data_IF_523716729972
#
_entry.id   IF_523716729972
#
_cell.length_a   1.000
_cell.length_b   1.000
_cell.length_c   1.000
_cell.angle_alpha   90.00
_cell.angle_beta   90.00
_cell.angle_gamma   90.00
#
_symmetry.space_group_name_H-M   'P 1'
#
loop_
_entity.id
_entity.type
_entity.pdbx_description
1 polymer ?
#
# COMPACT_ATOMS: atom_id res chain seq x y z
N UNK A 1 11.43 -10.97 -17.80
CA UNK A 1 10.24 -10.96 -17.43
C UNK A 1 10.47 -10.21 -16.94
N UNK A 2 10.25 -9.62 -16.57
CA UNK A 2 9.63 -9.17 -16.41
C UNK A 2 9.54 -8.23 -15.95
N UNK A 3 9.39 -7.65 -15.71
CA UNK A 3 9.15 -6.89 -15.08
C UNK A 3 8.88 -5.62 -14.82
N UNK A 4 8.88 -5.62 -15.70
CA UNK A 4 8.64 -4.38 -16.05
C UNK A 4 7.85 -3.37 -14.70
N UNK A 5 7.38 -3.44 -14.12
CA UNK A 5 7.18 -2.30 -13.15
C UNK A 5 8.04 -1.33 -13.04
N UNK A 6 9.51 -1.46 -13.11
CA UNK A 6 10.18 -0.25 -13.30
C UNK A 6 10.13 0.88 -14.10
N UNK A 7 8.99 0.45 -15.60
CA UNK A 7 8.68 1.68 -16.29
C UNK A 7 7.34 2.31 -15.55
N UNK A 8 6.65 1.43 -14.92
CA UNK A 8 5.64 2.16 -14.31
C UNK A 8 5.22 2.97 -13.37
N UNK A 9 4.73 4.33 -13.16
CA UNK A 9 4.87 5.26 -12.67
C UNK A 9 3.46 4.47 -11.10
N UNK A 10 4.47 5.05 -9.58
CA UNK A 10 4.17 4.60 -9.02
C UNK A 10 2.30 5.06 -8.40
N UNK A 11 1.48 4.32 -8.37
CA UNK A 11 0.14 5.20 -8.12
C UNK A 11 -0.72 4.52 -7.14
N UNK A 12 -2.13 5.17 -6.93
CA UNK A 12 -2.77 4.54 -5.57
C UNK A 12 -3.63 3.45 -5.74
N UNK A 13 -2.96 2.47 -4.76
CA UNK A 13 -3.68 0.81 -5.02
C UNK A 13 -5.25 1.36 -5.14
N UNK A 14 -6.01 2.11 -4.51
CA UNK A 14 -7.02 2.39 -4.66
C UNK A 14 -7.89 2.14 -6.33
N UNK A 15 -8.86 1.35 -6.30
CA UNK A 15 -9.93 1.32 -7.39
C UNK A 15 -10.18 2.41 -8.07
N UNK A 16 -9.45 2.39 -9.23
CA UNK A 16 -10.16 3.50 -9.85
C UNK A 16 -9.08 4.30 -10.04
N UNK A 17 -7.73 4.98 -8.76
CA UNK A 17 -7.27 6.09 -8.95
C UNK A 17 -5.94 5.68 -9.30
N UNK A 18 -5.90 6.85 -9.99
CA UNK A 18 -4.52 6.92 -10.54
C UNK A 18 -3.45 7.86 -10.38
N UNK A 19 -3.79 8.65 -9.30
CA UNK A 19 -2.89 9.25 -8.61
C UNK A 19 -1.66 9.05 -8.31
N UNK A 20 -0.59 9.89 -8.48
CA UNK A 20 0.86 9.49 -7.72
C UNK A 20 0.76 8.94 -6.44
N UNK A 21 1.21 7.91 -5.79
CA UNK A 21 1.55 7.35 -4.80
C UNK A 21 1.97 8.46 -3.53
N UNK A 22 1.93 8.77 -2.49
CA UNK A 22 2.83 9.86 -1.41
C UNK A 22 2.54 9.20 -0.81
N UNK A 23 2.64 7.85 -0.05
CA UNK A 23 2.75 6.83 1.10
C UNK A 23 2.53 5.56 0.64
N UNK A 24 3.71 4.50 1.66
CA UNK A 24 3.30 3.43 1.58
C UNK A 24 2.62 2.93 2.86
N UNK A 25 1.46 2.13 2.44
CA UNK A 25 1.12 1.51 3.83
C UNK A 25 1.70 -0.48 4.16
N UNK A 26 1.87 -0.47 5.21
CA UNK A 26 2.88 -1.66 5.22
C UNK A 26 2.09 -2.52 6.20
N UNK A 27 1.79 -2.96 5.58
CA UNK A 27 0.32 -4.39 6.22
C UNK A 27 0.99 -6.00 6.04
N UNK A 28 0.44 -6.55 7.04
CA UNK A 28 0.31 -8.18 7.09
C UNK A 28 -1.14 -8.66 7.11
N UNK A 29 -1.17 -9.94 6.99
CA UNK A 29 -2.45 -10.70 7.25
C UNK A 29 -1.76 -12.04 8.01
N UNK A 30 -1.95 -12.12 9.04
CA UNK A 30 -1.59 -13.18 10.08
C UNK A 30 -1.96 -14.26 9.47
N UNK A 31 -3.28 -14.07 8.89
CA UNK A 31 -3.97 -15.68 8.20
C UNK A 31 -2.86 -16.28 7.11
N UNK A 32 -2.20 -15.26 6.31
CA UNK A 32 -2.01 -15.78 4.98
C UNK A 32 -0.35 -15.54 4.88
N UNK A 33 0.26 -14.69 5.93
CA UNK A 33 1.73 -14.80 6.11
C UNK A 33 2.40 -14.96 7.39
N UNK A 34 3.84 -14.69 7.20
CA UNK A 34 4.44 -14.90 8.42
C UNK A 34 4.44 -13.50 9.07
N UNK A 35 4.67 -13.56 10.59
CA UNK A 35 4.42 -12.34 10.99
C UNK A 35 5.82 -11.40 10.47
N UNK A 36 7.16 -11.71 10.11
CA UNK A 36 7.73 -10.90 9.91
C UNK A 36 7.45 -10.40 8.11
N UNK A 37 6.78 -10.89 7.39
CA UNK A 37 6.41 -10.43 6.03
C UNK A 37 5.54 -9.13 6.32
N UNK A 38 5.89 -8.16 4.93
CA UNK A 38 5.71 -7.06 4.89
C UNK A 38 5.03 -6.95 3.74
N UNK A 39 4.03 -6.81 3.39
CA UNK A 39 3.11 -6.10 1.63
C UNK A 39 3.10 -4.67 2.07
N UNK A 40 2.47 -3.69 0.80
CA UNK A 40 2.86 -2.73 0.66
C UNK A 40 1.19 -2.11 -0.05
N UNK A 41 1.33 -1.36 0.35
CA UNK A 41 0.20 -0.52 -0.61
C UNK A 41 0.61 1.08 -0.58
N UNK A 42 0.25 1.32 -2.00
CA UNK A 42 0.53 2.37 -2.70
C UNK A 42 -0.62 3.42 -2.22
N UNK A 43 -0.65 4.43 -1.77
CA UNK A 43 -1.69 5.63 -1.47
C UNK A 43 -1.11 7.30 -1.45
N UNK A 44 -2.00 7.69 -2.87
CA UNK A 44 -2.55 9.07 -2.52
C UNK A 44 -2.80 10.56 -1.21
N UNK A 45 -2.76 10.90 -1.32
CA UNK A 45 -3.46 11.79 -0.01
C UNK A 45 -4.44 11.28 -0.08
N UNK A 46 -5.19 11.36 -0.74
CA UNK A 46 -6.98 11.46 -0.70
C UNK A 46 -7.18 10.15 -0.44
N UNK A 47 -6.70 9.13 -0.68
CA UNK A 47 -7.30 7.22 -0.40
C UNK A 47 -6.34 7.24 1.07
N UNK A 48 -5.08 7.75 1.73
CA UNK A 48 -4.31 6.71 2.62
C UNK A 48 -5.39 6.81 3.49
N UNK A 49 -5.96 7.59 3.92
CA UNK A 49 -7.15 7.46 5.24
C UNK A 49 -7.46 6.35 4.98
N UNK A 50 -8.47 6.51 3.70
CA UNK A 50 -9.14 5.51 3.51
C UNK A 50 -8.88 3.93 3.66
N UNK A 51 -7.47 4.02 3.18
CA UNK A 51 -6.82 2.56 3.20
C UNK A 51 -5.90 2.42 4.49
N UNK A 52 -5.96 3.24 5.10
CA UNK A 52 -5.37 2.66 6.38
C UNK A 52 -6.39 2.41 7.38
N UNK A 53 -7.66 2.83 7.15
CA UNK A 53 -9.40 2.48 7.76
C UNK A 53 -9.81 0.66 7.45
N UNK A 54 -9.34 0.55 5.85
CA UNK A 54 -9.60 -0.48 5.43
C UNK A 54 -8.91 -1.67 6.01
N UNK A 55 -7.15 -1.36 6.74
CA UNK A 55 -6.33 -2.02 6.48
C UNK A 55 -6.50 -2.36 8.25
N UNK A 56 -6.95 -1.18 8.81
CA UNK A 56 -6.55 -1.22 10.34
C UNK A 56 -7.90 -1.71 11.02
N UNK A 57 -8.93 -1.61 10.77
CA UNK A 57 -10.08 -2.53 10.74
C UNK A 57 -10.11 -4.05 11.23
N UNK A 58 -9.35 -4.64 10.27
CA UNK A 58 -8.83 -5.97 9.83
C UNK A 58 -8.10 -6.15 10.81
N UNK A 59 -6.74 -5.10 11.32
CA UNK A 59 -5.64 -5.36 12.35
C UNK A 59 -4.39 -5.69 11.67
N UNK A 60 -4.15 -5.57 9.96
CA UNK A 60 -3.70 -5.55 9.47
C UNK A 60 -2.25 -4.84 9.13
N UNK A 61 -2.77 -3.23 9.36
CA UNK A 61 -2.12 -1.87 9.23
C UNK A 61 -0.92 -1.94 10.45
N UNK A 62 0.70 -2.38 9.84
CA UNK A 62 1.68 -1.99 10.74
C UNK A 62 2.40 -0.73 10.76
N UNK A 63 2.16 -0.06 9.40
CA UNK A 63 3.28 1.50 9.71
C UNK A 63 2.43 2.17 8.13
N UNK A 64 2.46 2.90 8.44
CA UNK A 64 2.19 4.28 7.04
C UNK A 64 3.60 5.36 7.05
N UNK A 65 4.29 5.06 5.55
CA UNK A 65 5.67 6.10 5.61
C UNK A 65 5.12 6.42 4.51
N UNK A 66 6.00 7.50 4.18
CA UNK A 66 5.82 8.10 2.62
C UNK A 66 6.59 7.48 1.72
N UNK A 67 6.27 7.91 0.87
CA UNK A 67 6.73 7.29 -0.64
C UNK A 67 7.43 7.82 -1.26
N UNK A 68 8.43 7.98 -1.70
CA UNK A 68 9.30 8.48 -2.42
C UNK A 68 10.13 7.64 -3.68
N UNK A 69 9.00 7.98 -4.50
CA UNK A 69 8.49 7.66 -5.72
C UNK A 69 9.73 8.18 -6.88
#
# INVERSE_FOLDING_TARGET
MTEAPATEPDICSSKGCRAPAAWQLLWNNPKLHTPDRRKVWLACDEHRASLETFLGARGFLKETVPHEG
#
